data_IF_807465457348
#
_entry.id   IF_807465457348
#
_cell.length_a   1.000
_cell.length_b   1.000
_cell.length_c   1.000
_cell.angle_alpha   90.00
_cell.angle_beta   90.00
_cell.angle_gamma   90.00
#
_symmetry.space_group_name_H-M   'P 1'
#
loop_
_entity.id
_entity.type
_entity.pdbx_description
1 polymer ?
#
# COMPACT_ATOMS: atom_id res chain seq x y z
N UNK A 1 -49.33 40.11 31.19
CA UNK A 1 -47.61 40.41 31.14
C UNK A 1 -47.43 39.34 31.73
N UNK A 2 -48.26 38.78 33.05
CA UNK A 2 -47.11 37.61 33.77
C UNK A 2 -47.11 36.14 32.35
N UNK A 3 -48.44 36.22 31.91
CA UNK A 3 -48.32 34.85 30.62
C UNK A 3 -47.43 34.78 29.55
N UNK A 4 -47.34 36.40 29.17
CA UNK A 4 -46.46 36.26 27.65
C UNK A 4 -44.94 35.95 28.81
N UNK A 5 -44.66 36.16 29.64
CA UNK A 5 -43.51 36.52 30.01
C UNK A 5 -43.00 34.69 30.52
N UNK A 6 -44.28 34.20 31.04
CA UNK A 6 -43.84 32.41 31.31
C UNK A 6 -44.03 31.99 29.51
N UNK A 7 -44.42 32.30 28.45
CA UNK A 7 -44.09 31.50 27.30
C UNK A 7 -42.67 32.01 26.58
N UNK A 8 -41.96 32.84 27.09
CA UNK A 8 -40.88 33.43 26.08
C UNK A 8 -39.57 32.83 26.94
N UNK A 9 -40.13 32.28 28.60
CA UNK A 9 -39.10 31.48 29.57
C UNK A 9 -39.05 30.25 29.13
N UNK A 10 -40.01 29.49 28.62
CA UNK A 10 -40.17 27.98 27.71
C UNK A 10 -39.74 28.07 26.98
N UNK A 11 -39.55 29.02 25.88
CA UNK A 11 -38.48 28.90 24.58
C UNK A 11 -37.24 28.89 24.52
N UNK A 12 -36.71 29.39 25.70
CA UNK A 12 -35.51 29.84 25.81
C UNK A 12 -34.64 28.32 26.19
N UNK A 13 -35.12 27.21 26.78
CA UNK A 13 -34.67 26.47 27.24
C UNK A 13 -34.26 24.96 26.68
N UNK A 14 -34.75 25.17 24.78
CA UNK A 14 -35.40 24.12 23.96
C UNK A 14 -34.02 24.21 23.38
N UNK A 15 -33.04 24.52 23.32
CA UNK A 15 -32.05 25.49 22.44
C UNK A 15 -30.38 25.18 22.80
N UNK A 16 -30.50 24.43 23.74
CA UNK A 16 -29.17 23.36 24.26
C UNK A 16 -29.01 22.19 24.30
N UNK A 17 -28.99 21.34 23.28
CA UNK A 17 -28.86 20.11 22.95
C UNK A 17 -28.61 19.94 21.71
N UNK A 18 -27.62 20.35 21.01
CA UNK A 18 -26.46 20.12 19.90
C UNK A 18 -24.99 19.54 19.98
N UNK A 19 -24.84 19.11 21.21
CA UNK A 19 -23.29 18.65 21.43
C UNK A 19 -23.62 17.14 20.12
N UNK A 20 -23.33 17.63 19.05
CA UNK A 20 -22.75 16.70 18.10
C UNK A 20 -21.33 16.21 18.36
N UNK A 21 -21.30 14.83 18.96
CA UNK A 21 -20.26 14.21 18.99
C UNK A 21 -19.32 13.87 18.16
N UNK A 22 -18.53 14.55 17.86
CA UNK A 22 -17.42 14.76 16.22
C UNK A 22 -17.17 13.35 16.97
N UNK A 23 -17.24 12.17 16.97
CA UNK A 23 -16.95 10.63 16.60
C UNK A 23 -15.84 11.11 15.67
N UNK A 24 -15.10 11.07 15.80
CA UNK A 24 -13.34 10.66 15.00
C UNK A 24 -13.48 9.82 14.41
N UNK A 25 -14.83 9.26 13.28
CA UNK A 25 -14.64 8.36 12.27
C UNK A 25 -12.75 8.51 11.73
N UNK A 26 -12.26 7.60 12.35
CA UNK A 26 -10.56 6.79 11.76
C UNK A 26 -11.69 6.14 10.07
N UNK A 27 -11.19 7.04 9.03
CA UNK A 27 -11.51 6.96 7.59
C UNK A 27 -10.91 5.06 7.87
N UNK A 28 -11.86 4.41 8.05
CA UNK A 28 -11.67 3.30 7.71
C UNK A 28 -12.00 3.18 6.15
N UNK A 29 -10.85 2.75 5.82
CA UNK A 29 -10.50 2.52 3.89
C UNK A 29 -12.15 2.22 3.47
N UNK A 30 -12.89 3.17 3.09
CA UNK A 30 -13.90 1.73 2.56
C UNK A 30 -13.31 1.84 0.97
N UNK A 31 -12.50 0.58 0.98
CA UNK A 31 -12.43 -0.22 -0.40
C UNK A 31 -14.05 -0.38 -0.93
N UNK A 32 -14.36 0.51 -2.05
CA UNK A 32 -15.40 -0.04 -2.83
C UNK A 32 -15.06 -1.61 -3.34
N UNK A 33 -16.29 -2.45 -2.86
CA UNK A 33 -15.50 -4.04 -3.43
C UNK A 33 -15.21 -3.68 -4.94
N UNK A 34 -13.94 -4.56 -5.09
CA UNK A 34 -13.64 -4.11 -6.31
C UNK A 34 -14.58 -5.45 -7.06
N UNK A 35 -15.37 -5.45 -7.88
CA UNK A 35 -15.92 -6.32 -8.45
C UNK A 35 -15.54 -6.92 -9.69
N UNK A 36 -15.16 -8.61 -9.60
CA UNK A 36 -14.13 -8.95 -11.04
C UNK A 36 -15.52 -10.41 -11.32
N UNK A 37 -15.47 -10.75 -12.40
CA UNK A 37 -15.80 -11.82 -13.04
C UNK A 37 -15.05 -13.05 -12.96
N UNK A 38 -15.10 -14.22 -11.91
CA UNK A 38 -14.79 -15.16 -11.65
C UNK A 38 -14.15 -15.84 -12.31
N UNK A 39 -12.94 -16.23 -12.08
CA UNK A 39 -12.29 -17.59 -13.10
C UNK A 39 -10.95 -17.28 -13.06
N UNK A 40 -10.28 -17.63 -14.26
CA UNK A 40 -8.63 -17.90 -14.21
C UNK A 40 -8.64 -17.39 -15.62
N UNK A 41 -8.07 -16.46 -15.57
CA UNK A 41 -7.35 -15.65 -16.91
C UNK A 41 -5.96 -15.49 -17.02
N UNK A 42 -5.37 -15.78 -18.16
CA UNK A 42 -4.13 -15.76 -18.64
C UNK A 42 -3.57 -14.27 -19.41
N UNK A 43 -2.56 -14.09 -18.57
CA UNK A 43 -1.88 -12.60 -19.67
C UNK A 43 -0.31 -12.82 -19.91
N UNK A 44 0.93 -12.27 -20.77
CA UNK A 44 1.90 -11.98 -20.73
C UNK A 44 2.27 -10.51 -20.75
N UNK A 45 3.45 -10.02 -20.25
CA UNK A 45 4.28 -8.56 -20.45
C UNK A 45 5.94 -9.06 -20.59
N UNK A 46 6.48 -8.22 -21.25
CA UNK A 46 7.32 -8.52 -21.36
C UNK A 46 8.49 -7.99 -20.57
N UNK A 47 9.52 -9.13 -20.44
CA UNK A 47 10.32 -8.67 -19.42
C UNK A 47 11.78 -8.60 -19.72
N UNK A 48 12.77 -8.81 -19.73
CA UNK A 48 14.01 -8.48 -20.21
C UNK A 48 14.66 -9.22 -21.35
N UNK A 49 14.35 -10.59 -21.07
CA UNK A 49 14.61 -11.91 -22.27
C UNK A 49 13.62 -12.21 -22.84
N UNK A 50 12.69 -12.24 -22.29
CA UNK A 50 11.19 -12.87 -22.91
C UNK A 50 10.07 -12.59 -21.89
N UNK A 51 8.61 -12.80 -22.56
CA UNK A 51 7.36 -12.29 -21.91
C UNK A 51 7.54 -13.16 -20.30
N UNK A 52 7.08 -12.59 -19.21
CA UNK A 52 6.15 -13.25 -18.38
C UNK A 52 4.75 -13.67 -18.61
N UNK A 53 4.92 -15.06 -18.46
CA UNK A 53 3.57 -15.57 -18.41
C UNK A 53 2.79 -15.46 -16.82
N UNK A 54 1.61 -15.02 -17.44
CA UNK A 54 0.92 -15.90 -15.29
C UNK A 54 -0.14 -16.25 -15.69
N UNK A 55 -1.10 -16.48 -15.08
CA UNK A 55 -2.34 -17.23 -14.42
C UNK A 55 -2.62 -16.49 -13.54
N UNK A 56 -4.13 -15.73 -13.41
CA UNK A 56 -4.42 -14.95 -12.05
C UNK A 56 -6.18 -15.84 -12.04
N UNK A 57 -6.35 -16.27 -11.16
CA UNK A 57 -7.54 -17.00 -10.62
C UNK A 57 -8.33 -15.68 -9.49
N UNK A 58 -9.84 -15.21 -9.97
CA UNK A 58 -10.13 -13.99 -9.20
C UNK A 58 -11.73 -15.37 -8.78
N UNK A 59 -11.77 -14.80 -7.61
CA UNK A 59 -13.34 -14.71 -7.64
C UNK A 59 -13.96 -13.34 -7.69
N UNK A 60 -15.67 -13.26 -7.37
CA UNK A 60 -16.36 -12.36 -7.22
C UNK A 60 -15.80 -10.93 -6.71
N UNK A 61 -14.70 -10.61 -5.89
CA UNK A 61 -14.36 -9.99 -5.18
C UNK A 61 -12.99 -9.52 -5.15
N UNK A 62 -12.32 -10.35 -5.09
CA UNK A 62 -10.99 -10.52 -4.90
C UNK A 62 -9.87 -11.45 -5.47
N UNK A 63 -8.56 -10.90 -5.76
CA UNK A 63 -7.71 -12.06 -6.64
C UNK A 63 -7.16 -12.92 -5.69
N UNK A 64 -7.66 -14.25 -5.91
CA UNK A 64 -7.20 -15.40 -4.94
C UNK A 64 -6.09 -16.25 -5.24
N UNK A 65 -5.38 -16.49 -6.54
CA UNK A 65 -4.18 -17.10 -6.62
C UNK A 65 -3.74 -16.02 -7.93
N UNK A 66 -1.86 -16.18 -7.95
CA UNK A 66 -1.52 -15.52 -8.82
C UNK A 66 -0.41 -16.55 -9.29
N UNK A 67 -0.02 -17.25 -10.90
CA UNK A 67 0.82 -18.35 -11.14
C UNK A 67 1.76 -17.88 -12.32
N UNK A 68 3.07 -17.80 -12.12
CA UNK A 68 4.10 -17.72 -12.70
C UNK A 68 3.78 -18.98 -14.16
N UNK A 69 3.89 -18.87 -15.08
CA UNK A 69 3.46 -19.85 -15.94
C UNK A 69 4.61 -20.19 -16.94
N UNK A 70 5.37 -18.89 -17.51
CA UNK A 70 6.48 -19.00 -18.26
C UNK A 70 7.49 -17.99 -18.01
N UNK A 71 8.73 -18.07 -18.11
CA UNK A 71 9.25 -17.06 -18.02
C UNK A 71 10.97 -17.22 -18.54
N UNK A 72 11.88 -16.13 -19.09
CA UNK A 72 12.97 -16.47 -19.59
C UNK A 72 14.07 -15.31 -18.50
N UNK A 73 13.83 -15.67 -18.08
CA UNK A 73 14.51 -14.63 -17.11
C UNK A 73 15.59 -15.00 -16.26
N UNK A 74 16.82 -14.31 -15.57
CA UNK A 74 17.71 -14.65 -15.38
C UNK A 74 17.43 -15.10 -13.38
N UNK A 75 17.95 -16.75 -13.35
CA UNK A 75 17.76 -17.71 -12.29
C UNK A 75 18.11 -16.99 -11.53
N UNK A 76 18.05 -17.06 -9.70
CA UNK A 76 19.12 -16.37 -8.59
C UNK A 76 19.24 -15.03 -8.67
N UNK A 77 18.71 -14.58 -9.94
CA UNK A 77 18.47 -12.64 -9.71
C UNK A 77 16.72 -12.32 -9.60
N UNK A 78 15.81 -13.42 -11.06
CA UNK A 78 14.94 -12.71 -11.17
C UNK A 78 13.94 -13.47 -9.71
N UNK A 79 14.52 -14.31 -9.13
CA UNK A 79 13.71 -15.30 -8.25
C UNK A 79 12.82 -14.69 -6.86
N UNK A 80 13.71 -13.67 -6.74
CA UNK A 80 13.12 -12.53 -5.44
C UNK A 80 11.65 -12.11 -6.29
N UNK A 81 11.63 -11.57 -7.49
CA UNK A 81 10.72 -10.49 -7.78
C UNK A 81 9.71 -11.63 -8.41
N UNK A 82 9.99 -12.95 -8.70
CA UNK A 82 8.71 -13.86 -9.51
C UNK A 82 7.78 -14.43 -8.03
N UNK A 83 8.51 -14.67 -6.50
CA UNK A 83 8.34 -14.72 -5.38
C UNK A 83 7.21 -13.50 -4.51
N UNK A 84 8.17 -12.31 -4.36
CA UNK A 84 7.73 -11.35 -3.64
C UNK A 84 6.65 -10.34 -4.48
N UNK A 85 6.66 -10.51 -5.72
CA UNK A 85 5.39 -9.75 -6.54
C UNK A 85 4.11 -10.09 -6.57
N UNK A 86 3.93 -11.24 -6.41
CA UNK A 86 2.67 -11.99 -6.61
C UNK A 86 1.99 -11.82 -5.44
N UNK A 87 3.17 -12.38 -3.91
CA UNK A 87 2.97 -12.39 -2.59
C UNK A 87 2.18 -11.06 -2.21
N UNK A 88 2.69 -9.80 -2.58
CA UNK A 88 2.83 -8.93 -2.45
C UNK A 88 1.11 -8.36 -2.97
N UNK A 89 1.15 -8.36 -4.24
CA UNK A 89 -0.07 -8.72 -4.95
C UNK A 89 -1.75 -9.03 -3.82
N UNK A 90 -1.58 -10.73 -3.62
CA UNK A 90 -2.05 -11.31 -2.68
C UNK A 90 -2.74 -10.35 -1.50
N UNK A 91 -1.83 -10.22 -0.43
CA UNK A 91 -1.68 -9.52 0.58
C UNK A 91 -2.32 -8.58 0.72
N UNK A 92 -2.17 -7.76 -0.08
CA UNK A 92 -2.80 -6.10 -0.28
C UNK A 92 -3.78 -6.26 -1.32
N UNK A 93 -4.27 -7.07 -2.36
CA UNK A 93 -5.04 -6.93 -3.19
C UNK A 93 -5.15 -5.78 -3.55
N UNK A 94 -3.96 -5.03 -4.32
CA UNK A 94 -3.54 -4.25 -5.06
C UNK A 94 -1.94 -4.38 -5.87
N UNK A 95 -2.48 -3.33 -6.77
CA UNK A 95 -1.04 -3.50 -8.08
C UNK A 95 -0.48 -2.58 -7.59
N UNK A 96 -0.89 -1.55 -6.58
CA UNK A 96 0.48 -0.18 -5.99
C UNK A 96 1.65 -0.97 -5.11
N UNK A 97 1.96 -2.06 -5.54
CA UNK A 97 2.89 -2.51 -4.72
C UNK A 97 4.33 -2.20 -5.01
N UNK A 98 5.03 -2.21 -4.22
CA UNK A 98 6.43 -1.47 -4.76
C UNK A 98 7.37 -2.91 -5.63
N UNK A 99 8.13 -2.52 -6.40
CA UNK A 99 8.91 -3.28 -7.01
C UNK A 99 10.61 -4.12 -6.37
N UNK A 100 10.66 -5.08 -6.71
CA UNK A 100 12.17 -5.38 -6.02
C UNK A 100 13.18 -4.50 -5.96
N UNK A 101 13.70 -4.13 -5.59
CA UNK A 101 15.11 -4.05 -5.96
C UNK A 101 15.88 -4.48 -6.95
N UNK A 102 16.44 -4.33 -7.51
CA UNK A 102 17.72 -4.90 -8.84
C UNK A 102 17.46 -5.66 -9.82
N UNK A 103 15.70 -5.81 -9.48
CA UNK A 103 14.87 -6.97 -10.29
C UNK A 103 13.64 -5.90 -10.81
N UNK A 104 13.57 -4.81 -11.15
CA UNK A 104 12.97 -3.67 -11.51
C UNK A 104 12.08 -4.06 -12.83
N UNK A 105 12.72 -4.56 -13.57
CA UNK A 105 12.17 -5.29 -14.79
C UNK A 105 11.07 -6.19 -14.84
N UNK A 106 11.79 -7.17 -14.03
CA UNK A 106 10.68 -8.45 -13.65
C UNK A 106 10.04 -7.99 -13.24
N UNK A 107 10.34 -6.90 -11.96
CA UNK A 107 9.05 -7.03 -11.18
C UNK A 107 7.48 -5.83 -12.17
N UNK A 108 8.27 -5.22 -12.87
CA UNK A 108 7.37 -4.61 -13.70
C UNK A 108 6.29 -5.64 -15.25
N UNK A 109 6.88 -6.54 -15.51
CA UNK A 109 6.44 -7.28 -16.29
C UNK A 109 5.38 -8.50 -15.57
N UNK A 110 5.60 -8.91 -14.35
CA UNK A 110 4.94 -9.16 -13.84
C UNK A 110 3.76 -8.62 -13.47
N UNK A 111 3.61 -7.12 -12.73
CA UNK A 111 2.78 -6.22 -12.69
C UNK A 111 1.76 -5.98 -13.82
N UNK A 112 2.46 -5.63 -15.07
CA UNK A 112 1.72 -5.90 -15.98
C UNK A 112 1.06 -6.79 -16.96
N UNK A 113 1.51 -8.06 -16.44
CA UNK A 113 0.54 -9.07 -16.90
C UNK A 113 -0.22 -9.46 -16.10
N UNK A 114 -0.28 -9.23 -14.76
CA UNK A 114 -1.33 -9.31 -13.99
C UNK A 114 -2.49 -8.24 -13.76
N UNK A 115 -1.71 -6.99 -14.58
CA UNK A 115 -2.78 -5.98 -14.73
C UNK A 115 -4.35 -6.32 -16.19
N UNK A 116 -3.20 -6.85 -16.60
CA UNK A 116 -3.51 -7.49 -18.46
C UNK A 116 -4.93 -8.45 -17.54
N UNK A 117 -4.46 -9.32 -16.71
CA UNK A 117 -5.42 -9.93 -16.10
C UNK A 117 -6.53 -9.70 -15.53
N UNK A 118 -6.62 -8.71 -14.25
CA UNK A 118 -7.32 -7.73 -13.95
C UNK A 118 -8.13 -7.14 -15.06
N UNK A 119 -8.20 -6.40 -15.93
CA UNK A 119 -8.74 -6.16 -16.75
C UNK A 119 -9.77 -7.19 -17.86
N UNK A 120 -9.33 -8.38 -17.87
CA UNK A 120 -9.90 -9.41 -18.63
C UNK A 120 -11.12 -9.53 -17.80
N UNK A 121 -10.35 -10.00 -16.40
CA UNK A 121 -11.90 -10.65 -15.26
C UNK A 121 -12.92 -8.99 -15.03
N UNK A 122 -12.18 -7.85 -15.89
CA UNK A 122 -13.50 -6.42 -15.71
C UNK A 122 -13.13 -5.66 -14.15
N UNK A 123 -11.98 -6.13 -13.65
CA UNK A 123 -11.46 -5.43 -12.78
C UNK A 123 -11.04 -3.48 -12.49
N UNK A 124 -11.59 -2.96 -11.79
CA UNK A 124 -10.89 -1.83 -11.87
C UNK A 124 -9.56 -0.77 -11.74
N UNK A 125 -9.03 -0.89 -12.38
CA UNK A 125 -7.38 -0.60 -12.44
C UNK A 125 -7.31 0.52 -11.59
N UNK A 126 -8.16 1.96 -12.08
CA UNK A 126 -7.84 2.72 -11.28
C UNK A 126 -8.04 2.54 -9.45
N UNK A 127 -8.57 1.30 -8.80
CA UNK A 127 -8.83 1.25 -7.99
C UNK A 127 -7.52 0.31 -7.43
N UNK A 128 -7.26 -0.44 -8.15
CA UNK A 128 -6.15 -1.69 -8.04
C UNK A 128 -4.48 -0.90 -8.06
N UNK A 129 -4.32 0.85 -8.79
CA UNK A 129 -3.36 1.15 -8.44
C UNK A 129 -3.78 2.55 -7.75
N UNK A 130 -4.48 2.39 -7.05
CA UNK A 130 -4.33 3.41 -5.97
C UNK A 130 -3.37 3.29 -5.30
N UNK A 131 -2.74 4.58 -4.49
CA UNK A 131 -1.22 3.95 -3.82
C UNK A 131 -2.07 3.79 -2.33
N UNK A 132 -1.70 2.47 -2.11
CA UNK A 132 -1.52 2.15 -0.61
C UNK A 132 -1.75 2.84 0.83
N UNK A 133 -2.85 2.99 1.64
CA UNK A 133 -2.51 3.37 3.07
C UNK A 133 -1.29 3.07 3.72
N UNK A 134 -0.42 4.01 3.47
CA UNK A 134 1.01 3.65 4.15
C UNK A 134 0.41 3.84 5.77
N UNK A 135 0.42 2.64 6.02
CA UNK A 135 0.49 1.95 7.33
C UNK A 135 1.62 2.94 8.25
N UNK A 136 1.27 3.95 8.40
CA UNK A 136 1.84 5.26 9.56
C UNK A 136 1.53 4.76 11.15
N UNK A 137 2.44 3.92 11.28
CA UNK A 137 3.28 4.26 12.61
C UNK A 137 3.70 5.27 12.68
N UNK A 138 3.35 6.49 13.01
CA UNK A 138 4.17 8.00 13.74
C UNK A 138 4.80 7.36 15.31
N UNK A 139 5.79 7.54 14.78
CA UNK A 139 6.98 6.62 15.77
C UNK A 139 7.86 8.10 16.13
N UNK A 140 7.65 8.83 17.32
CA UNK A 140 8.34 10.05 17.36
C UNK A 140 9.88 9.80 18.14
N UNK A 141 10.98 9.79 17.73
CA UNK A 141 12.22 9.35 17.85
C UNK A 141 12.83 10.57 18.19
N UNK A 142 13.90 11.25 19.43
CA UNK A 142 14.50 11.87 20.28
C UNK A 142 16.14 11.62 19.52
N UNK A 143 16.90 12.68 19.13
CA UNK A 143 18.33 12.45 18.48
C UNK A 143 18.84 12.93 18.52
N UNK A 144 20.59 13.81 18.52
CA UNK A 144 21.36 14.50 18.26
C UNK A 144 21.40 14.73 16.78
N UNK A 145 21.21 13.43 15.97
CA UNK A 145 21.95 13.49 14.82
C UNK A 145 20.88 12.12 14.02
N UNK A 146 20.28 12.32 13.16
CA UNK A 146 19.47 12.15 11.82
C UNK A 146 20.43 11.75 10.82
N UNK A 147 20.67 10.33 10.33
CA UNK A 147 21.04 10.02 8.89
C UNK A 147 20.19 9.29 8.13
N UNK A 148 19.73 9.72 6.91
CA UNK A 148 18.71 9.43 6.24
C UNK A 148 19.71 9.11 4.58
N UNK A 149 19.36 7.44 4.80
CA UNK A 149 20.00 6.23 3.85
C UNK A 149 21.11 5.69 4.58
N UNK A 150 21.52 4.29 4.83
CA UNK A 150 21.87 3.82 5.37
C UNK A 150 23.04 3.09 4.37
N UNK A 151 23.49 3.50 3.14
CA UNK A 151 24.52 3.08 2.11
C UNK A 151 25.74 3.33 2.77
N UNK A 152 26.71 2.82 2.43
CA UNK A 152 28.30 2.86 2.88
C UNK A 152 28.58 4.16 3.39
N UNK A 153 27.42 5.67 2.97
CA UNK A 153 28.16 6.94 3.75
C UNK A 153 27.12 7.42 4.68
N UNK A 154 26.18 6.52 4.58
CA UNK A 154 25.08 6.80 6.07
C UNK A 154 25.69 5.90 7.07
N UNK A 155 25.96 4.54 6.91
CA UNK A 155 26.67 4.21 7.83
C UNK A 155 28.18 4.50 8.40
N UNK A 156 28.59 5.03 7.54
CA UNK A 156 30.31 5.57 8.26
C UNK A 156 29.67 7.08 8.97
N UNK A 157 28.81 8.20 8.46
CA UNK A 157 28.56 9.40 9.07
C UNK A 157 28.16 8.60 10.37
N UNK A 158 26.97 8.07 10.49
CA UNK A 158 26.46 7.79 11.48
C UNK A 158 27.90 6.92 12.91
N UNK A 159 28.47 5.77 12.15
CA UNK A 159 29.81 5.76 13.15
C UNK A 159 30.47 7.15 13.68
N UNK A 160 30.79 7.45 12.87
CA UNK A 160 31.59 8.65 13.55
C UNK A 160 31.13 9.45 14.33
N UNK A 161 29.35 9.90 14.30
CA UNK A 161 28.50 10.31 15.23
C UNK A 161 28.33 9.71 16.57
N UNK A 162 28.26 8.52 16.41
CA UNK A 162 28.34 7.46 17.77
C UNK A 162 29.45 7.53 18.52
N UNK A 163 30.90 7.51 17.65
CA UNK A 163 32.11 7.53 18.59
C UNK A 163 32.17 9.16 18.63
N UNK A 164 31.45 10.24 18.07
CA UNK A 164 31.39 11.46 19.18
C UNK A 164 30.71 11.53 19.98
N UNK A 165 29.69 10.39 20.88
CA UNK A 165 29.24 10.68 21.82
C UNK A 165 27.80 10.40 21.38
N UNK A 166 27.51 11.18 20.24
CA UNK A 166 26.03 11.37 19.87
C UNK A 166 24.97 10.52 19.80
N UNK A 167 24.13 10.36 20.12
CA UNK A 167 22.65 9.69 19.99
C UNK A 167 22.27 10.12 18.58
N UNK A 168 22.15 8.82 17.95
CA UNK A 168 22.07 8.81 16.71
C UNK A 168 20.70 8.23 16.07
N UNK A 169 19.67 8.33 15.37
CA UNK A 169 18.82 7.88 14.74
C UNK A 169 19.21 7.81 13.01
N UNK A 170 19.31 6.27 12.51
CA UNK A 170 19.26 6.24 11.36
C UNK A 170 17.98 5.67 10.26
N UNK A 171 17.80 6.40 9.25
CA UNK A 171 16.77 5.83 8.87
C UNK A 171 16.49 5.27 7.52
N UNK A 172 16.28 4.18 6.99
CA UNK A 172 16.72 3.37 5.44
C UNK A 172 14.86 3.44 5.13
N UNK A 173 14.68 3.45 3.87
CA UNK A 173 13.81 3.40 2.79
C UNK A 173 13.90 0.90 2.87
N UNK A 174 14.30 0.47 2.55
CA UNK A 174 14.61 -0.76 2.41
C UNK A 174 14.96 -1.22 3.49
N UNK A 175 14.26 -2.89 4.01
CA UNK A 175 14.34 -3.65 4.94
C UNK A 175 16.06 -3.96 4.87
N UNK A 176 16.62 -3.91 5.79
CA UNK A 176 18.15 -4.71 5.76
C UNK A 176 18.01 -6.13 5.45
#
# INVERSE_FOLDING_TARGET
KKVIQLLISAFLILSISACSETTSENPTASSTPQAYTAGTYTAEAQGIRSPVKVAVTFSDSKIEKIEILEHGETRNIADAALEQIPEAILENQSLAVDVVSSVTFTSRAILNAVEDACEQAGGNLDLLKSPLPASKTDEEVSADVVVVGMGLAGITASMSALDAGAKVVSVEKAGA
#
